data_IF_768870694349
#
_entry.id   IF_768870694349
#
_cell.length_a   1.000
_cell.length_b   1.000
_cell.length_c   1.000
_cell.angle_alpha   90.00
_cell.angle_beta   90.00
_cell.angle_gamma   90.00
#
_symmetry.space_group_name_H-M   'P 1'
#
loop_
_entity.id
_entity.type
_entity.pdbx_description
1 polymer ?
#
# COMPACT_ATOMS: atom_id res chain seq x y z
N UNK A 1 -9.11 -7.77 1.48
CA UNK A 1 -8.45 -9.36 0.49
C UNK A 1 -7.65 -7.75 -0.46
N UNK A 2 -6.68 -8.37 -0.63
CA UNK A 2 -5.66 -6.99 -1.58
C UNK A 2 -5.57 -8.02 -2.84
N UNK A 3 -5.53 -7.02 -3.69
CA UNK A 3 -5.87 -7.71 -5.36
C UNK A 3 -4.43 -8.71 -5.41
N UNK A 4 -3.48 -8.46 -5.08
CA UNK A 4 -2.44 -9.54 -4.66
C UNK A 4 -3.02 -11.13 -4.10
N UNK A 5 -4.21 -11.10 -3.31
CA UNK A 5 -4.05 -12.23 -3.03
C UNK A 5 -5.64 -12.81 -3.69
N UNK A 6 -6.36 -12.54 -4.38
CA UNK A 6 -7.70 -12.67 -4.73
C UNK A 6 -7.01 -13.22 -6.51
N UNK A 7 -5.80 -12.49 -7.16
CA UNK A 7 -4.84 -13.37 -8.43
C UNK A 7 -4.08 -14.63 -7.96
N UNK A 8 -3.47 -14.62 -6.61
CA UNK A 8 -2.80 -16.11 -5.86
C UNK A 8 -3.62 -16.84 -5.94
N UNK A 9 -4.93 -16.79 -5.01
CA UNK A 9 -6.02 -17.93 -4.77
C UNK A 9 -6.62 -18.33 -6.16
N UNK A 10 -7.25 -17.64 -7.13
CA UNK A 10 -7.80 -17.63 -8.50
C UNK A 10 -6.53 -19.00 -9.51
N UNK A 11 -5.18 -18.88 -9.21
CA UNK A 11 -4.65 -19.63 -9.57
C UNK A 11 -4.04 -20.49 -9.11
N UNK A 12 -4.08 -21.09 -7.82
CA UNK A 12 -4.07 -21.74 -6.89
C UNK A 12 -4.99 -23.01 -6.28
N UNK A 13 -6.58 -22.43 -6.19
CA UNK A 13 -7.35 -22.90 -5.75
C UNK A 13 -8.88 -22.73 -6.89
N UNK A 14 -8.87 -24.69 -7.10
CA UNK A 14 -10.26 -24.81 -7.32
C UNK A 14 -11.46 -24.70 -6.49
N UNK A 15 -12.78 -24.52 -7.83
CA UNK A 15 -13.66 -23.73 -7.45
C UNK A 15 -14.66 -24.31 -6.17
N UNK A 16 -14.12 -25.69 -5.74
CA UNK A 16 -14.63 -26.57 -4.74
C UNK A 16 -14.02 -25.97 -3.31
N UNK A 17 -12.97 -25.28 -3.50
CA UNK A 17 -12.45 -25.12 -2.31
C UNK A 17 -12.85 -23.28 -1.64
N UNK A 18 -12.15 -22.38 -2.83
CA UNK A 18 -12.62 -21.24 -2.52
C UNK A 18 -13.79 -20.61 -3.34
N UNK A 19 -15.00 -20.97 -3.98
CA UNK A 19 -15.42 -20.56 -4.56
C UNK A 19 -14.99 -20.16 -6.08
N UNK A 20 -16.21 -19.46 -6.87
CA UNK A 20 -15.97 -18.92 -8.43
C UNK A 20 -15.26 -18.03 -7.95
N UNK A 21 -14.18 -17.45 -8.74
CA UNK A 21 -13.61 -16.10 -8.72
C UNK A 21 -13.03 -15.67 -10.04
N UNK A 22 -12.94 -14.33 -10.23
CA UNK A 22 -12.46 -13.93 -11.41
C UNK A 22 -12.19 -12.22 -11.21
N UNK A 23 -10.62 -11.79 -11.31
CA UNK A 23 -10.33 -10.89 -11.19
C UNK A 23 -9.63 -10.01 -12.59
N UNK A 24 -9.74 -8.75 -12.93
CA UNK A 24 -9.24 -7.94 -14.30
C UNK A 24 -7.55 -7.24 -13.31
N UNK A 25 -6.56 -7.73 -13.54
CA UNK A 25 -5.10 -7.49 -13.30
C UNK A 25 -4.61 -6.31 -14.29
N UNK A 26 -5.28 -5.49 -14.88
CA UNK A 26 -5.23 -4.49 -15.37
C UNK A 26 -5.38 -3.37 -15.04
N UNK A 27 -5.12 -1.55 -15.13
CA UNK A 27 -5.39 -0.56 -14.28
C UNK A 27 -5.75 0.10 -15.06
N UNK A 28 -5.80 0.34 -16.10
CA UNK A 28 -6.78 1.15 -16.89
C UNK A 28 -6.00 2.76 -16.88
N UNK A 29 -4.68 2.87 -16.66
CA UNK A 29 -4.00 4.06 -17.11
C UNK A 29 -3.48 3.91 -18.46
N UNK A 30 -2.84 5.45 -18.99
CA UNK A 30 -1.73 5.77 -19.26
C UNK A 30 -0.68 4.69 -20.20
N UNK A 31 -0.28 4.01 -19.38
CA UNK A 31 0.95 3.20 -19.12
C UNK A 31 0.18 1.58 -18.67
N UNK A 32 -0.91 1.26 -19.17
CA UNK A 32 -1.71 0.01 -19.18
C UNK A 32 -1.37 -0.40 -20.68
N UNK A 33 -1.14 -1.91 -20.97
CA UNK A 33 -1.07 -2.53 -22.16
C UNK A 33 -2.45 -2.67 -22.49
N UNK A 34 -2.46 -2.79 -23.92
CA UNK A 34 -2.92 -2.79 -24.58
C UNK A 34 -4.30 -4.62 -24.38
N UNK A 35 -3.48 -5.41 -24.07
CA UNK A 35 -3.44 -6.48 -23.68
C UNK A 35 -4.35 -6.28 -22.57
N UNK A 36 -6.07 -7.37 -21.97
CA UNK A 36 -6.23 -7.35 -20.50
C UNK A 36 -5.95 -8.68 -20.12
N UNK A 37 -5.29 -9.06 -18.79
CA UNK A 37 -4.74 -10.03 -18.56
C UNK A 37 -5.97 -10.45 -17.30
N UNK A 38 -6.72 -11.48 -17.68
CA UNK A 38 -8.05 -11.89 -16.76
C UNK A 38 -7.86 -13.48 -15.98
N UNK A 39 -7.62 -13.25 -14.15
CA UNK A 39 -7.36 -14.70 -13.88
C UNK A 39 -8.56 -15.03 -13.35
N UNK A 40 -8.66 -16.28 -13.67
CA UNK A 40 -10.43 -17.14 -13.14
C UNK A 40 -9.56 -18.46 -12.76
N UNK A 41 -10.86 -19.18 -11.70
CA UNK A 41 -10.67 -20.43 -11.92
C UNK A 41 -12.66 -21.12 -12.34
N UNK A 42 -12.92 -20.36 -13.11
CA UNK A 42 -14.17 -21.17 -13.81
C UNK A 42 -13.86 -21.12 -15.35
N UNK A 43 -15.05 -21.89 -15.49
CA UNK A 43 -14.67 -22.78 -17.08
C UNK A 43 -14.17 -21.84 -18.43
N UNK A 44 -14.62 -20.47 -18.24
CA UNK A 44 -14.32 -19.62 -19.12
C UNK A 44 -14.66 -17.81 -18.39
N UNK A 45 -14.41 -17.17 -19.11
CA UNK A 45 -14.54 -15.73 -19.13
C UNK A 45 -14.82 -14.90 -20.08
N UNK A 46 -16.05 -14.19 -19.80
CA UNK A 46 -16.81 -13.17 -20.66
C UNK A 46 -15.85 -11.80 -20.34
N UNK A 47 -14.78 -10.73 -20.93
CA UNK A 47 -14.88 -9.59 -20.62
C UNK A 47 -15.64 -8.69 -22.08
N UNK A 48 -16.47 -7.66 -20.54
CA UNK A 48 -17.17 -6.72 -21.68
C UNK A 48 -16.41 -5.37 -21.13
N UNK A 49 -16.53 -4.36 -21.96
CA UNK A 49 -15.40 -3.07 -22.03
C UNK A 49 -16.70 -1.82 -22.03
N UNK A 50 -16.70 -0.79 -21.72
CA UNK A 50 -17.25 0.54 -22.24
C UNK A 50 -18.34 -0.04 -22.23
N UNK A 51 -18.96 0.05 -21.14
CA UNK A 51 -20.02 -0.47 -20.75
C UNK A 51 -20.77 -1.46 -21.71
N UNK A 52 -20.04 -2.59 -21.97
CA UNK A 52 -20.92 -3.62 -22.60
C UNK A 52 -20.83 -3.55 -24.37
N UNK A 53 -20.14 -2.30 -24.64
CA UNK A 53 -20.04 -2.54 -26.63
C UNK A 53 -19.10 -2.89 -26.85
N UNK A 54 -18.56 -3.81 -26.44
CA UNK A 54 -17.60 -5.13 -26.99
C UNK A 54 -17.63 -5.84 -25.89
N UNK A 55 -17.54 -7.27 -26.47
CA UNK A 55 -17.78 -8.33 -25.22
C UNK A 55 -17.13 -9.54 -26.29
N UNK A 56 -15.85 -10.09 -25.52
CA UNK A 56 -15.44 -11.27 -25.85
C UNK A 56 -15.20 -12.48 -24.46
N UNK A 57 -15.93 -13.82 -25.17
CA UNK A 57 -15.26 -14.58 -24.17
C UNK A 57 -14.16 -15.80 -24.60
N UNK A 58 -13.77 -15.92 -23.53
CA UNK A 58 -12.85 -16.87 -23.98
C UNK A 58 -12.50 -17.74 -22.66
N UNK A 59 -12.12 -19.34 -23.00
CA UNK A 59 -12.27 -20.56 -22.03
C UNK A 59 -10.73 -20.19 -21.15
N UNK A 60 -11.01 -20.86 -20.02
CA UNK A 60 -9.91 -20.87 -18.88
C UNK A 60 -9.16 -22.44 -18.95
N UNK A 61 -7.76 -22.50 -19.23
CA UNK A 61 -7.21 -23.48 -19.36
C UNK A 61 -6.96 -24.19 -18.15
N UNK A 62 -7.44 -25.08 -17.35
CA UNK A 62 -7.04 -25.73 -16.22
C UNK A 62 -5.51 -27.18 -16.46
N UNK A 63 -4.97 -26.70 -15.28
CA UNK A 63 -4.43 -28.14 -15.13
C UNK A 63 -2.92 -27.53 -16.58
N UNK A 64 -2.63 -26.41 -16.54
CA UNK A 64 -1.27 -26.76 -17.29
C UNK A 64 0.08 -26.10 -16.42
N UNK A 65 1.20 -26.85 -16.82
CA UNK A 65 2.04 -27.23 -16.08
C UNK A 65 1.97 -27.43 -14.09
N UNK A 66 2.59 -26.30 -13.82
CA UNK A 66 2.34 -26.07 -12.57
C UNK A 66 1.15 -24.96 -11.91
N UNK A 67 0.86 -24.28 -13.06
CA UNK A 67 -0.43 -23.66 -12.69
C UNK A 67 -1.69 -23.88 -13.13
N UNK A 68 -2.84 -24.05 -11.95
CA UNK A 68 -3.66 -24.65 -12.26
C UNK A 68 -4.61 -24.64 -12.93
N UNK A 69 -5.02 -23.08 -12.98
CA UNK A 69 -5.68 -22.40 -13.97
C UNK A 69 -4.56 -21.18 -14.93
N UNK A 70 -4.77 -21.07 -16.14
CA UNK A 70 -3.81 -20.51 -16.76
C UNK A 70 -4.65 -18.88 -16.79
N UNK A 71 -4.00 -17.75 -17.10
CA UNK A 71 -4.60 -16.73 -16.94
C UNK A 71 -4.84 -16.69 -18.25
N UNK A 72 -5.50 -16.01 -18.18
CA UNK A 72 -6.78 -15.78 -19.62
C UNK A 72 -6.41 -14.02 -20.30
N UNK A 73 -5.89 -13.87 -21.47
CA UNK A 73 -4.96 -12.76 -22.11
C UNK A 73 -6.03 -12.42 -23.14
N UNK A 74 -6.92 -11.33 -23.53
CA UNK A 74 -7.93 -10.69 -24.22
C UNK A 74 -6.58 -9.58 -24.80
N UNK A 75 -6.69 -10.37 -26.37
CA UNK A 75 -5.52 -9.14 -26.90
C UNK A 75 -6.46 -7.69 -27.73
N UNK A 76 -5.76 -6.80 -27.58
CA UNK A 76 -6.24 -5.52 -28.12
C UNK A 76 -7.28 -5.04 -27.62
N UNK A 77 -7.55 -4.68 -26.15
CA UNK A 77 -8.85 -4.60 -25.68
C UNK A 77 -8.75 -3.34 -25.19
N UNK A 78 -7.47 -2.65 -24.47
CA UNK A 78 -7.59 -1.54 -24.16
C UNK A 78 -7.05 -0.27 -25.00
N UNK A 79 -8.01 0.50 -25.58
CA UNK A 79 -6.99 1.94 -26.02
C UNK A 79 -7.51 2.98 -24.80
N UNK A 80 -6.06 3.66 -24.44
CA UNK A 80 -6.65 4.96 -23.50
C UNK A 80 -6.96 6.11 -24.36
N UNK A 81 -6.54 6.28 -25.66
CA UNK A 81 -7.57 7.34 -26.45
C UNK A 81 -8.89 7.12 -26.69
N UNK A 82 -9.41 6.42 -26.67
CA UNK A 82 -10.93 5.82 -26.77
C UNK A 82 -11.43 5.96 -25.59
N UNK A 83 -10.81 5.13 -24.20
CA UNK A 83 -11.70 5.93 -22.99
C UNK A 83 -11.37 7.35 -22.66
N UNK A 84 -10.15 7.88 -23.07
CA UNK A 84 -10.10 9.50 -22.86
C UNK A 84 -11.49 10.59 -24.03
N UNK A 85 -11.77 9.83 -25.14
CA UNK A 85 -13.22 10.02 -25.56
C UNK A 85 -13.75 10.32 -25.21
N UNK A 86 -14.38 9.26 -24.43
CA UNK A 86 -15.65 9.02 -23.64
C UNK A 86 -15.66 9.70 -22.03
N UNK A 87 -14.42 9.84 -21.77
CA UNK A 87 -13.94 10.57 -20.30
C UNK A 87 -14.55 11.63 -20.98
N UNK A 88 -13.72 12.50 -21.63
CA UNK A 88 -13.34 14.07 -21.89
C UNK A 88 -14.32 14.83 -22.16
N UNK A 89 -14.50 13.97 -24.07
CA UNK A 89 -15.33 14.77 -25.14
C UNK A 89 -17.21 14.32 -25.03
N UNK A 90 -17.11 13.29 -24.45
CA UNK A 90 -18.39 12.55 -24.13
C UNK A 90 -19.02 13.22 -22.92
N UNK A 91 -17.89 13.69 -21.65
CA UNK A 91 -18.13 13.72 -20.20
C UNK A 91 -18.95 12.72 -19.69
N UNK A 92 -19.07 11.36 -20.48
CA UNK A 92 -19.49 9.82 -19.97
C UNK A 92 -18.37 9.07 -19.57
N UNK A 93 -17.54 9.48 -18.04
CA UNK A 93 -16.72 8.88 -17.36
C UNK A 93 -16.99 7.19 -17.15
N UNK A 94 -18.20 7.07 -16.75
CA UNK A 94 -19.17 5.92 -16.25
C UNK A 94 -18.56 5.14 -17.19
N UNK A 95 -18.85 5.17 -18.82
CA UNK A 95 -18.84 4.22 -19.69
C UNK A 95 -17.76 3.39 -19.72
N UNK A 96 -16.77 4.16 -19.06
CA UNK A 96 -15.26 3.72 -19.27
C UNK A 96 -15.36 2.62 -18.08
N UNK A 97 -15.67 1.50 -18.08
CA UNK A 97 -15.20 0.13 -17.38
C UNK A 97 -14.79 -0.83 -18.21
N UNK A 98 -14.74 -1.95 -17.39
CA UNK A 98 -14.02 -3.27 -17.92
C UNK A 98 -15.12 -4.17 -16.71
N UNK A 99 -15.65 -5.12 -16.98
CA UNK A 99 -16.65 -6.34 -16.63
C UNK A 99 -16.50 -7.71 -16.95
N UNK A 100 -15.25 -8.16 -16.41
CA UNK A 100 -15.22 -9.50 -15.94
C UNK A 100 -16.29 -10.64 -15.33
N UNK A 101 -16.72 -11.62 -16.33
CA UNK A 101 -17.73 -12.09 -15.89
C UNK A 101 -17.10 -13.61 -15.93
N UNK A 102 -17.25 -14.35 -14.52
CA UNK A 102 -16.67 -15.52 -14.69
C UNK A 102 -18.21 -16.82 -14.77
N UNK A 103 -17.99 -17.81 -15.96
CA UNK A 103 -19.10 -18.73 -16.65
C UNK A 103 -18.76 -20.05 -16.01
N UNK A 104 -19.30 -20.50 -15.11
CA UNK A 104 -19.33 -22.39 -15.03
C UNK A 104 -20.87 -23.27 -15.91
N UNK A 105 -20.71 -24.27 -16.29
CA UNK A 105 -21.67 -24.60 -16.65
C UNK A 105 -22.81 -23.94 -17.91
N UNK A 106 -22.31 -22.84 -18.43
CA UNK A 106 -22.89 -21.64 -19.77
C UNK A 106 -23.00 -20.48 -18.74
N UNK A 107 -23.26 -20.62 -17.14
CA UNK A 107 -23.95 -19.62 -16.21
C UNK A 107 -23.09 -18.56 -15.74
N UNK A 108 -23.15 -17.56 -15.42
CA UNK A 108 -22.37 -16.37 -14.85
C UNK A 108 -22.79 -16.88 -13.52
N UNK A 109 -21.41 -16.78 -12.60
CA UNK A 109 -21.38 -17.26 -11.33
C UNK A 109 -20.79 -16.21 -10.63
N UNK A 110 -20.12 -15.10 -11.04
CA UNK A 110 -19.22 -14.29 -10.26
C UNK A 110 -19.46 -13.12 -11.10
N UNK A 111 -18.56 -12.44 -10.80
CA UNK A 111 -18.36 -11.19 -11.92
C UNK A 111 -17.47 -9.96 -11.38
N UNK A 112 -16.78 -9.17 -11.91
CA UNK A 112 -15.85 -8.36 -11.03
C UNK A 112 -15.50 -6.97 -12.57
N UNK A 113 -15.77 -5.88 -11.53
CA UNK A 113 -15.89 -4.69 -12.19
C UNK A 113 -14.55 -3.69 -12.16
N UNK A 114 -13.84 -3.09 -13.14
CA UNK A 114 -12.89 -2.29 -13.01
C UNK A 114 -13.03 -1.13 -13.57
N UNK A 115 -12.68 0.17 -12.67
CA UNK A 115 -12.71 1.27 -13.63
C UNK A 115 -11.21 2.26 -13.06
N UNK A 116 -11.23 2.96 -14.49
CA UNK A 116 -9.86 3.99 -14.02
C UNK A 116 -9.87 4.72 -12.98
N UNK A 117 -8.94 4.96 -12.14
CA UNK A 117 -8.75 5.92 -10.93
C UNK A 117 -8.95 7.31 -11.93
N UNK A 118 -10.08 8.19 -10.68
CA UNK A 118 -9.99 9.64 -10.81
C UNK A 118 -9.12 10.44 -9.95
N UNK A 119 -9.14 11.37 -9.56
CA UNK A 119 -8.36 12.25 -8.71
C UNK A 119 -8.27 11.93 -7.05
N UNK A 120 -7.68 12.00 -6.69
CA UNK A 120 -7.31 11.86 -4.89
C UNK A 120 -8.10 12.04 -4.60
N UNK A 121 -9.00 11.67 -4.20
CA UNK A 121 -10.10 12.29 -2.75
C UNK A 121 -10.48 11.41 -1.47
N UNK A 122 -9.95 10.84 -0.90
CA UNK A 122 -9.95 10.05 -0.19
C UNK A 122 -8.78 8.95 0.13
N UNK A 123 -8.65 9.05 1.92
CA UNK A 123 -7.97 7.91 2.10
C UNK A 123 -8.53 6.89 2.61
N UNK A 124 -8.28 5.54 2.08
CA UNK A 124 -8.61 4.25 2.79
C UNK A 124 -7.91 3.26 3.75
N UNK A 125 -8.08 2.79 4.45
CA UNK A 125 -7.41 1.69 5.39
C UNK A 125 -7.86 0.81 6.03
N UNK A 126 -6.84 -0.35 5.83
CA UNK A 126 -7.49 -1.72 6.48
C UNK A 126 -6.18 -2.34 6.80
N UNK A 127 -6.67 -3.59 7.57
CA UNK A 127 -5.60 -4.15 8.57
C UNK A 127 -5.41 -5.81 7.75
N UNK A 128 -3.75 -5.92 7.50
CA UNK A 128 -3.63 -6.95 6.65
C UNK A 128 -3.54 -8.06 7.87
N UNK A 129 -3.92 -8.65 8.22
CA UNK A 129 -4.03 -9.65 9.37
C UNK A 129 -3.53 -11.33 9.29
N UNK A 130 -4.04 -11.51 8.35
CA UNK A 130 -4.43 -12.78 7.91
C UNK A 130 -5.42 -13.23 9.16
N UNK A 131 -6.41 -12.63 9.37
CA UNK A 131 -7.27 -13.55 10.55
C UNK A 131 -6.40 -13.69 11.62
N UNK A 132 -5.41 -12.77 12.29
CA UNK A 132 -4.52 -12.90 13.57
C UNK A 132 -4.87 -11.90 13.93
N UNK A 133 -5.36 -11.87 15.63
CA UNK A 133 -5.39 -10.87 16.64
C UNK A 133 -4.04 -10.49 16.94
N UNK A 134 -4.31 -9.15 17.12
CA UNK A 134 -2.59 -8.52 17.55
C UNK A 134 -3.07 -8.66 19.45
N UNK A 135 -1.47 -9.64 19.88
CA UNK A 135 -1.49 -9.66 21.28
C UNK A 135 -0.32 -8.92 21.99
N UNK A 136 -0.54 -8.14 23.15
CA UNK A 136 -0.20 -7.08 23.71
C UNK A 136 0.79 -7.76 24.68
N UNK A 137 1.95 -8.16 23.75
CA UNK A 137 2.87 -8.59 24.71
C UNK A 137 4.52 -7.55 24.43
N UNK A 138 4.09 -6.52 23.52
CA UNK A 138 5.06 -5.45 23.23
C UNK A 138 5.87 -5.34 22.67
N UNK A 139 5.76 -6.96 21.43
CA UNK A 139 6.75 -7.21 20.25
C UNK A 139 6.26 -7.24 19.06
N UNK A 140 4.55 -7.70 19.33
CA UNK A 140 3.42 -8.73 18.10
C UNK A 140 3.38 -7.33 17.48
N UNK A 141 3.00 -6.95 16.32
CA UNK A 141 2.32 -6.33 15.08
C UNK A 141 1.71 -6.41 14.15
N UNK A 142 1.18 -5.11 13.71
CA UNK A 142 -0.28 -5.70 12.34
C UNK A 142 0.40 -4.57 11.46
N UNK A 143 -0.18 -5.09 10.50
CA UNK A 143 0.24 -3.92 9.26
C UNK A 143 -1.11 -3.56 9.15
N UNK A 144 -0.89 -2.53 8.74
CA UNK A 144 -2.20 -1.58 8.96
C UNK A 144 -1.89 -0.68 6.74
N UNK A 145 -2.47 -0.98 6.15
CA UNK A 145 -2.21 -0.18 4.61
C UNK A 145 -3.35 1.00 4.44
N UNK A 146 -2.97 2.18 4.19
CA UNK A 146 -3.70 3.07 3.81
C UNK A 146 -3.23 3.40 2.26
N UNK A 147 -4.62 3.60 1.18
CA UNK A 147 -4.73 3.56 -0.08
C UNK A 147 -5.54 5.12 -0.20
N UNK A 148 -4.38 5.90 -1.18
CA UNK A 148 -5.42 6.44 -2.14
C UNK A 148 -6.31 5.65 -3.11
N UNK A 149 -7.78 7.28 -2.89
CA UNK A 149 -8.81 6.51 -3.72
C UNK A 149 -9.28 7.72 -4.20
N UNK A 150 -10.43 7.62 -5.41
CA UNK A 150 -10.87 8.36 -5.79
C UNK A 150 -12.20 8.70 -4.99
N UNK A 151 -12.98 9.14 -5.68
CA UNK A 151 -14.80 9.24 -5.18
C UNK A 151 -15.48 7.88 -4.80
N UNK A 152 -15.05 6.90 -6.24
CA UNK A 152 -16.01 5.40 -6.30
C UNK A 152 -14.87 4.75 -5.81
N UNK A 153 -13.96 5.07 -4.89
CA UNK A 153 -13.41 3.76 -4.01
C UNK A 153 -12.24 3.23 -4.99
N UNK A 154 -11.76 4.06 -6.44
CA UNK A 154 -11.03 3.47 -7.37
C UNK A 154 -9.40 3.46 -6.15
N UNK A 155 -8.73 2.82 -6.16
CA UNK A 155 -7.53 3.21 -5.76
C UNK A 155 -6.60 3.76 -6.73
N UNK A 156 -5.92 4.70 -6.45
CA UNK A 156 -5.06 5.35 -7.34
C UNK A 156 -3.78 4.96 -8.07
N UNK A 157 -2.90 4.35 -8.43
CA UNK A 157 -2.08 3.99 -8.67
C UNK A 157 -0.78 4.72 -8.89
N UNK A 158 -0.78 5.45 -9.80
CA UNK A 158 -0.52 7.07 -9.99
C UNK A 158 -0.27 7.92 -8.81
N UNK A 159 -0.90 7.69 -7.54
CA UNK A 159 -0.50 8.73 -6.57
C UNK A 159 0.61 9.06 -5.78
N UNK A 160 1.06 9.96 -5.30
CA UNK A 160 2.83 10.11 -5.44
C UNK A 160 2.84 11.01 -3.93
N UNK A 161 1.38 11.01 -3.05
CA UNK A 161 1.42 11.27 -1.95
C UNK A 161 1.93 10.79 -0.14
N UNK A 162 2.56 11.48 0.16
CA UNK A 162 3.07 11.32 1.54
C UNK A 162 2.23 11.54 2.72
N UNK A 163 1.95 9.99 2.61
CA UNK A 163 1.07 9.48 4.16
C UNK A 163 1.64 9.35 5.49
N UNK A 164 1.21 10.38 6.89
CA UNK A 164 1.45 10.03 8.05
C UNK A 164 0.59 9.54 9.02
N UNK A 165 0.65 8.69 9.96
CA UNK A 165 0.08 7.93 10.69
C UNK A 165 0.55 8.48 11.32
N UNK A 166 -0.59 8.25 13.04
CA UNK A 166 -0.24 9.09 14.04
C UNK A 166 -1.49 7.48 14.69
N UNK A 167 -0.84 7.26 16.07
CA UNK A 167 -1.71 6.12 16.55
C UNK A 167 -1.73 6.74 18.38
N UNK A 168 -3.00 6.49 18.85
CA UNK A 168 -3.26 6.50 19.99
C UNK A 168 -3.69 5.75 20.90
N UNK A 169 -3.96 5.24 22.01
CA UNK A 169 -4.01 3.90 22.52
C UNK A 169 -2.60 3.05 22.91
N UNK A 170 -3.04 1.86 22.61
CA UNK A 170 -1.55 0.78 23.32
C UNK A 170 -1.09 0.32 21.99
N UNK A 171 -0.72 1.58 21.10
CA UNK A 171 -0.19 1.08 20.09
C UNK A 171 0.85 1.96 19.62
N UNK A 172 2.16 1.46 18.69
CA UNK A 172 2.97 2.24 18.51
C UNK A 172 3.43 2.38 17.10
N UNK A 173 3.51 3.52 15.97
CA UNK A 173 4.01 2.89 14.88
C UNK A 173 5.65 2.40 14.86
N UNK A 174 5.75 1.48 14.13
CA UNK A 174 7.45 1.27 14.11
C UNK A 174 8.47 1.76 12.89
N UNK A 175 9.53 2.41 13.23
CA UNK A 175 9.97 3.30 12.24
C UNK A 175 9.35 4.65 11.97
N UNK A 176 10.39 5.84 11.29
CA UNK A 176 10.02 6.95 11.29
C UNK A 176 10.95 7.44 10.02
N UNK A 177 11.05 8.99 10.21
CA UNK A 177 11.45 9.14 8.39
C UNK A 177 12.65 9.17 7.90
N UNK A 178 13.44 8.25 9.17
CA UNK A 178 14.33 7.81 8.45
C UNK A 178 15.10 6.74 7.61
N UNK A 179 14.05 5.67 7.17
CA UNK A 179 14.21 4.78 6.52
C UNK A 179 12.25 4.79 5.98
N UNK A 180 12.19 5.53 5.74
CA UNK A 180 10.57 6.29 4.94
C UNK A 180 9.57 5.29 5.63
N UNK A 181 9.56 5.10 7.24
CA UNK A 181 8.65 4.64 7.61
C UNK A 181 6.99 5.21 8.06
N UNK A 182 7.37 6.69 8.50
CA UNK A 182 6.43 7.71 9.36
C UNK A 182 6.88 8.94 9.10
N UNK A 183 6.87 10.08 7.95
CA UNK A 183 6.19 10.00 6.95
C UNK A 183 5.74 8.67 5.70
N UNK A 184 5.40 8.01 5.07
CA UNK A 184 5.64 6.88 3.77
C UNK A 184 5.41 7.18 2.92
N UNK A 185 5.81 7.26 1.80
CA UNK A 185 5.73 7.70 0.29
C UNK A 185 4.32 6.64 -0.44
N UNK A 186 3.46 6.60 -0.98
CA UNK A 186 2.55 5.79 -1.38
C UNK A 186 3.39 5.32 -2.78
N UNK A 187 3.39 4.44 -2.73
CA UNK A 187 3.76 3.37 -4.12
C UNK A 187 2.68 2.62 -4.79
N UNK A 188 2.39 2.26 -5.85
CA UNK A 188 0.68 1.87 -6.41
C UNK A 188 -0.33 2.33 -5.69
N UNK A 189 -0.38 3.48 -5.62
CA UNK A 189 -1.97 3.92 -4.44
C UNK A 189 -1.65 3.52 -3.46
N UNK A 190 -0.67 2.60 -2.43
CA UNK A 190 -0.58 2.02 -1.22
C UNK A 190 0.38 2.66 -0.55
N UNK A 191 0.23 2.83 1.00
CA UNK A 191 1.10 3.36 2.15
C UNK A 191 1.15 2.30 3.00
N UNK A 192 1.63 1.35 3.58
CA UNK A 192 1.65 0.49 4.18
C UNK A 192 2.65 1.16 5.66
N UNK A 193 2.22 0.92 7.13
CA UNK A 193 2.61 0.61 8.04
C UNK A 193 2.55 -0.26 8.99
N UNK A 194 3.57 -0.49 9.62
CA UNK A 194 3.42 -1.41 11.09
C UNK A 194 3.09 -0.72 12.00
N UNK A 195 2.12 -1.44 13.03
CA UNK A 195 1.58 -0.94 14.41
C UNK A 195 1.74 -1.97 15.42
N UNK A 196 2.89 -1.62 16.26
CA UNK A 196 3.43 -2.73 17.56
C UNK A 196 2.67 -2.32 18.46
N UNK A 197 2.05 -3.60 19.39
CA UNK A 197 1.44 -3.45 20.57
C UNK A 197 2.58 -3.10 22.07
N UNK A 198 1.47 -2.45 22.34
CA UNK A 198 2.17 -2.36 23.95
C UNK A 198 2.09 -3.34 24.89
N UNK A 199 2.66 -3.61 26.14
CA UNK A 199 2.08 -5.05 26.96
C UNK A 199 0.74 -4.83 27.68
N UNK A 200 -0.01 -3.86 27.50
CA UNK A 200 -1.22 -3.34 27.94
C UNK A 200 -2.09 -3.69 26.57
N UNK A 201 -3.15 -4.53 27.02
CA UNK A 201 -4.44 -4.78 26.33
C UNK A 201 -5.07 -3.45 25.90
N UNK A 202 -5.36 -3.29 24.70
CA UNK A 202 -6.82 -2.14 24.93
C UNK A 202 -6.95 -2.16 23.21
N UNK A 203 -7.40 -1.29 23.13
CA UNK A 203 -7.52 0.04 21.97
C UNK A 203 -6.74 0.53 21.49
N UNK A 204 -6.60 0.66 20.07
CA UNK A 204 -5.31 1.33 19.47
C UNK A 204 -6.16 2.23 18.12
N UNK A 205 -6.25 3.47 18.04
CA UNK A 205 -6.68 4.42 17.18
C UNK A 205 -5.48 4.65 16.18
N UNK A 206 -5.65 4.43 15.15
CA UNK A 206 -4.81 4.66 13.71
C UNK A 206 -5.67 5.86 12.80
N UNK A 207 -4.84 6.66 12.63
CA UNK A 207 -5.30 7.99 11.67
C UNK A 207 -4.26 8.16 10.99
N UNK A 208 -4.56 8.06 9.11
CA UNK A 208 -3.83 8.89 8.05
C UNK A 208 -4.12 9.90 7.44
N UNK A 209 -2.77 10.52 7.55
CA UNK A 209 -3.48 11.88 6.77
C UNK A 209 -2.30 11.79 5.61
N UNK A 210 -2.79 12.86 4.55
CA UNK A 210 -1.53 13.23 3.78
C UNK A 210 -0.36 14.27 4.38
N UNK A 211 0.61 14.44 3.99
CA UNK A 211 1.69 15.45 4.71
C UNK A 211 1.47 16.48 4.41
N UNK A 212 0.78 16.97 3.76
CA UNK A 212 0.98 18.33 3.01
C UNK A 212 -0.43 18.91 2.59
N UNK A 213 -1.56 19.02 3.95
CA UNK A 213 -2.70 19.40 3.55
C UNK A 213 -2.76 20.77 2.74
N UNK A 214 -3.97 20.55 1.58
CA UNK A 214 -4.72 21.55 1.10
C UNK A 214 -5.83 21.19 0.42
N UNK A 215 -6.33 22.85 -0.38
CA UNK A 215 -7.68 22.61 -0.63
C UNK A 215 -8.57 21.07 -1.69
N UNK A 216 -7.35 20.48 -2.17
CA UNK A 216 -7.95 19.16 -2.99
C UNK A 216 -6.84 18.27 -2.56
N UNK A 217 -6.49 18.49 -0.96
CA UNK A 217 -5.86 16.92 -0.51
C UNK A 217 -6.89 15.82 -0.48
N UNK A 218 -6.56 14.66 -0.24
CA UNK A 218 -7.54 13.45 -0.46
C UNK A 218 -7.55 13.28 1.38
N UNK A 219 -8.90 13.28 1.32
CA UNK A 219 -9.88 13.33 3.07
C UNK A 219 -8.66 12.22 4.23
N UNK A 220 -8.69 12.48 5.22
CA UNK A 220 -8.09 11.61 6.42
C UNK A 220 -8.75 10.61 6.75
N UNK A 221 -8.68 9.33 7.44
CA UNK A 221 -8.98 8.63 7.07
C UNK A 221 -8.67 7.85 9.16
N UNK A 222 -9.45 7.25 9.90
CA UNK A 222 -8.97 6.36 10.76
C UNK A 222 -9.47 4.65 10.91
N UNK A 223 -9.28 4.17 11.87
CA UNK A 223 -9.21 2.85 12.17
C UNK A 223 -9.36 2.46 13.60
N UNK A 224 -9.86 1.78 14.21
CA UNK A 224 -10.04 1.09 15.29
C UNK A 224 -9.19 -0.13 15.61
N UNK A 225 -8.66 -0.56 16.23
CA UNK A 225 -7.51 -2.14 16.68
C UNK A 225 -7.98 -2.32 17.67
N UNK A 226 -7.90 -3.73 18.30
CA UNK A 226 -7.94 -3.65 19.87
C UNK A 226 -6.64 -5.04 19.85
N UNK A 227 -6.41 -5.26 20.68
CA UNK A 227 -5.08 -5.92 21.26
C UNK A 227 -5.53 -6.63 22.30
N UNK A 228 -5.77 -7.92 22.34
CA UNK A 228 -5.67 -9.28 23.55
C UNK A 228 -4.29 -9.48 24.00
N UNK A 229 -4.88 -9.60 25.42
CA UNK A 229 -3.61 -10.07 26.32
C UNK A 229 -2.86 -10.83 25.92
N UNK A 230 -1.65 -10.94 26.53
CA UNK A 230 -1.16 -11.87 26.22
C UNK A 230 -1.03 -13.05 27.44
N UNK A 231 -0.72 -14.47 26.96
CA UNK A 231 -1.00 -15.30 28.05
C UNK A 231 0.03 -15.78 28.68
N UNK A 232 1.00 -15.56 27.91
CA UNK A 232 2.42 -15.73 28.55
C UNK A 232 3.33 -14.57 29.32
N UNK A 233 4.02 -15.44 30.48
CA UNK A 233 4.74 -14.36 31.37
C UNK A 233 5.51 -13.57 30.52
N UNK A 234 5.61 -12.09 31.14
CA UNK A 234 6.90 -10.85 30.51
C UNK A 234 8.33 -11.53 31.33
N UNK A 235 9.29 -11.95 30.52
CA UNK A 235 10.45 -11.65 31.24
C UNK A 235 10.81 -10.79 32.22
N UNK A 236 10.64 -9.46 32.00
CA UNK A 236 11.09 -7.83 32.33
C UNK A 236 9.87 -7.65 32.84
N UNK A 237 9.69 -6.58 34.32
CA UNK A 237 8.60 -5.67 34.56
C UNK A 237 8.50 -4.54 33.55
N UNK A 238 7.47 -4.13 33.83
CA UNK A 238 7.12 -2.58 32.98
C UNK A 238 8.15 -1.88 33.23
N UNK A 239 8.14 -1.83 34.54
CA UNK A 239 9.84 -0.81 35.22
C UNK A 239 11.32 -1.31 34.96
N UNK A 240 11.24 -2.45 34.88
CA UNK A 240 12.81 -2.33 34.53
C UNK A 240 12.56 -2.41 32.77
N UNK A 241 11.58 -2.28 31.99
CA UNK A 241 11.94 -2.16 30.50
C UNK A 241 11.66 -0.91 30.16
N UNK A 242 11.35 0.21 31.03
CA UNK A 242 10.90 1.27 31.04
C UNK A 242 12.53 2.03 30.98
N UNK A 243 13.21 1.44 32.30
CA UNK A 243 14.56 1.82 32.54
C UNK A 243 15.63 1.37 31.20
N UNK A 244 15.35 0.36 30.74
CA UNK A 244 15.73 -0.09 29.75
C UNK A 244 15.78 0.39 28.87
N UNK A 245 14.83 1.39 28.13
CA UNK A 245 13.93 1.86 27.46
C UNK A 245 14.84 3.96 27.59
N UNK A 246 14.44 4.09 28.73
CA UNK A 246 15.32 5.19 29.08
C UNK A 246 16.65 5.39 28.77
N UNK A 247 17.26 4.01 29.27
CA UNK A 247 18.66 3.89 29.40
C UNK A 247 19.58 3.32 27.86
N UNK A 248 18.57 3.27 26.95
CA UNK A 248 18.98 2.74 25.26
C UNK A 248 18.65 3.97 24.87
N UNK A 249 17.98 5.29 25.22
CA UNK A 249 17.92 6.51 24.61
C UNK A 249 19.09 7.10 25.14
N UNK A 250 19.48 7.11 26.30
CA UNK A 250 21.42 8.02 26.93
C UNK A 250 22.15 7.18 26.38
N UNK A 251 22.49 6.10 26.13
CA UNK A 251 23.21 4.97 25.21
C UNK A 251 23.61 5.60 24.16
N UNK A 252 22.70 5.48 23.23
CA UNK A 252 22.38 6.00 21.79
C UNK A 252 23.22 7.63 21.43
N UNK A 253 24.15 6.83 21.14
CA UNK A 253 25.31 8.67 21.12
C UNK A 253 24.32 10.21 21.05
N UNK A 254 25.46 10.93 22.08
CA UNK A 254 25.01 12.37 22.33
C UNK A 254 25.02 12.74 21.22
N UNK A 255 25.69 12.36 20.09
CA UNK A 255 25.64 13.21 18.31
C UNK A 255 24.42 13.27 17.69
N UNK A 256 23.58 12.20 18.41
CA UNK A 256 21.88 11.53 17.52
C UNK A 256 21.24 12.95 17.89
N UNK A 257 20.95 13.35 19.06
CA UNK A 257 20.19 14.26 19.86
C UNK A 257 20.13 15.53 19.38
N UNK A 258 21.99 16.12 19.42
CA UNK A 258 22.22 16.99 18.70
C UNK A 258 22.16 17.33 16.90
N UNK A 259 21.84 16.30 16.46
CA UNK A 259 20.96 16.34 14.88
C UNK A 259 20.01 16.82 14.69
N UNK A 260 19.03 16.48 15.45
CA UNK A 260 18.01 16.27 15.24
C UNK A 260 17.28 17.82 15.68
N UNK A 261 18.12 18.22 16.80
CA UNK A 261 18.23 19.57 17.47
C UNK A 261 18.36 20.94 16.37
N UNK A 262 18.90 20.49 15.06
CA UNK A 262 19.16 21.84 13.74
C UNK A 262 20.65 22.69 14.41
N UNK A 263 21.36 22.20 15.50
CA UNK A 263 21.93 23.42 15.45
C UNK A 263 23.30 22.45 15.93
N UNK A 264 24.33 21.79 14.58
CA UNK A 264 25.40 21.60 15.44
C UNK A 264 26.78 23.01 15.85
N UNK A 265 26.51 23.41 17.20
CA UNK A 265 27.56 24.14 17.40
C UNK A 265 28.72 23.63 17.96
N UNK A 266 29.99 23.66 16.39
CA UNK A 266 31.30 23.46 16.08
C UNK A 266 31.75 24.53 17.49
N UNK A 267 32.02 23.72 18.18
CA UNK A 267 33.61 24.36 18.80
C UNK A 267 34.32 25.14 17.63
N UNK A 268 35.12 26.47 18.43
CA UNK A 268 35.93 27.05 17.64
C UNK A 268 37.21 26.28 16.53
N UNK A 269 37.82 25.45 17.56
CA UNK A 269 38.41 24.86 17.38
C UNK A 269 38.29 23.36 16.18
N UNK A 270 36.72 22.90 16.50
CA UNK A 270 36.71 22.17 14.89
C UNK A 270 36.09 23.60 13.95
N UNK A 271 35.70 24.18 13.95
CA UNK A 271 35.27 25.18 13.03
C UNK A 271 36.69 25.16 11.93
N UNK A 272 37.78 25.56 12.57
CA UNK A 272 38.83 26.01 12.03
C UNK A 272 39.58 24.35 11.19
N UNK A 273 39.49 23.55 11.97
CA UNK A 273 39.53 22.18 11.16
C UNK A 273 39.07 21.89 9.89
N UNK A 274 37.44 22.54 10.19
CA UNK A 274 36.55 21.80 9.03
C UNK A 274 37.02 23.07 7.76
N UNK A 275 37.53 24.50 8.51
CA UNK A 275 37.65 25.21 7.16
C UNK A 275 39.17 25.02 6.47
N UNK A 276 40.01 24.59 7.12
CA UNK A 276 41.16 23.66 7.11
C UNK A 276 41.04 22.84 5.72
N UNK A 277 40.17 21.95 5.99
CA UNK A 277 40.13 20.65 5.65
C UNK A 277 39.70 21.28 4.04
N UNK A 278 38.89 22.26 3.99
CA UNK A 278 38.06 22.69 2.65
C UNK A 278 38.77 23.84 2.16
N UNK A 279 39.77 24.49 2.53
CA UNK A 279 41.10 24.68 2.06
C UNK A 279 41.97 23.89 1.15
N UNK A 280 42.20 22.84 1.74
CA UNK A 280 42.79 22.18 1.37
C UNK A 280 42.20 20.82 0.15
N UNK A 281 41.28 21.28 0.05
CA UNK A 281 40.26 20.38 -0.62
C UNK A 281 40.04 21.11 -2.20
N UNK A 282 39.89 22.39 -1.80
CA UNK A 282 40.00 23.64 -2.71
C UNK A 282 41.12 23.74 -3.44
N UNK A 283 42.40 23.68 -3.37
CA UNK A 283 43.96 23.70 -3.77
C UNK A 283 44.20 22.30 -4.29
N UNK A 284 43.71 21.09 -3.37
CA UNK A 284 44.36 19.96 -4.79
C UNK A 284 43.20 19.70 -5.96
N UNK A 285 41.61 19.99 -6.38
CA UNK A 285 40.62 20.20 -7.27
C UNK A 285 41.51 21.55 -8.08
N UNK A 286 41.70 22.74 -7.52
CA UNK A 286 42.48 23.95 -8.07
C UNK A 286 43.60 23.50 -9.22
N UNK A 287 44.54 22.33 -8.99
CA UNK A 287 46.15 22.13 -9.94
C UNK A 287 45.36 21.00 -10.73
N UNK A 288 44.83 20.71 -11.21
CA UNK A 288 44.24 20.05 -12.34
C UNK A 288 43.75 21.22 -13.59
N UNK A 289 44.33 22.04 -14.14
CA UNK A 289 44.04 23.07 -15.10
C UNK A 289 45.14 22.78 -16.31
#
# INVERSE_FOLDING_TARGET
MCSSDLSAATLKHPVAECGPMVFIAHEMSPFSDADVVVFSNCDSVRLSVYDGTESRTLPVVHAQGHMPNAPVIFKDVWDFWEAREYSYKQKNWQKVNMVAEGIIDGKVVCTYKRMPSRRSTKLRMYVDTEGKQLVADGSDFIVVVAEVTDDSGNVRRLAKENIVFTVEGEGRVIGDASINANPRTVEFGSAPVLIRSTRKPGKIKVKAHVQFEGTNAPVATEIELESIPSELPFCYTEEETDAQSAGAGLAGSPVRTERMAGKVVLTEEERQKVLMEVERQQTEFGTEK
#
